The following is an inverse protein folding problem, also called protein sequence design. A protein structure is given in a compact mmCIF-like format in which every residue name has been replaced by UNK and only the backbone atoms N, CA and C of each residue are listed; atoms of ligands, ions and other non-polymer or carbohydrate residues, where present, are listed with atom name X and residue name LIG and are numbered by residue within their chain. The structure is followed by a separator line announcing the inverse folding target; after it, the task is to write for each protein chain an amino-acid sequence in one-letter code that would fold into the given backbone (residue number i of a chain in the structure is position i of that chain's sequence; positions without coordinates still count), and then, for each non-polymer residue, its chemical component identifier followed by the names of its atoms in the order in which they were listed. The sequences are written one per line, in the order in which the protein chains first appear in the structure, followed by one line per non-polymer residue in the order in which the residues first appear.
data_IF_141394800256
#
_entry.id   IF_141394800256
#
_cell.length_a   1.000
_cell.length_b   1.000
_cell.length_c   1.000
_cell.angle_alpha   90.00
_cell.angle_beta   90.00
_cell.angle_gamma   90.00
#
_symmetry.space_group_name_H-M   'P 1'
#
loop_
_entity.id
_entity.type
_entity.pdbx_description
1 polymer ?
#
# COMPACT_ATOMS: atom_id res chain seq x y z
N UNK A 1 21.33 -17.25 4.17
CA UNK A 1 20.71 -15.99 4.67
C UNK A 1 20.16 -15.14 3.54
N UNK A 2 19.04 -14.49 3.77
CA UNK A 2 18.41 -13.63 2.77
C UNK A 2 17.46 -12.63 3.41
N UNK A 3 17.61 -11.36 3.05
CA UNK A 3 16.75 -10.31 3.60
C UNK A 3 15.34 -10.42 3.04
N UNK A 4 14.45 -11.05 3.79
CA UNK A 4 13.06 -11.23 3.38
C UNK A 4 12.43 -9.87 3.09
N UNK A 5 11.55 -9.84 2.09
CA UNK A 5 10.87 -8.61 1.70
C UNK A 5 9.85 -8.17 2.76
N UNK A 6 9.51 -9.09 3.67
CA UNK A 6 8.55 -8.79 4.72
C UNK A 6 9.09 -7.71 5.67
N UNK A 7 10.38 -7.40 5.53
CA UNK A 7 11.01 -6.38 6.38
C UNK A 7 10.70 -4.98 5.86
N UNK A 8 10.84 -4.78 4.55
CA UNK A 8 10.54 -3.48 3.96
C UNK A 8 9.19 -2.97 4.42
N UNK A 9 8.25 -3.89 4.63
CA UNK A 9 6.92 -3.53 5.08
C UNK A 9 6.94 -3.08 6.54
N UNK A 10 7.89 -3.61 7.30
CA UNK A 10 8.02 -3.26 8.71
C UNK A 10 8.25 -1.76 8.89
N UNK A 11 9.21 -1.22 8.15
CA UNK A 11 9.53 0.20 8.23
C UNK A 11 8.39 1.03 7.64
N UNK A 12 8.06 0.78 6.38
CA UNK A 12 6.98 1.48 5.71
C UNK A 12 5.78 1.63 6.64
N UNK A 13 5.61 0.65 7.52
CA UNK A 13 4.53 0.65 8.49
C UNK A 13 4.75 1.69 9.58
N UNK A 14 5.88 1.57 10.29
CA UNK A 14 6.21 2.48 11.36
C UNK A 14 6.07 3.93 10.92
N UNK A 15 6.48 4.21 9.69
CA UNK A 15 6.39 5.56 9.15
C UNK A 15 4.94 5.92 8.93
N UNK A 16 4.20 5.03 8.28
CA UNK A 16 2.78 5.24 8.01
C UNK A 16 2.04 5.62 9.30
N UNK A 17 2.62 5.26 10.45
CA UNK A 17 2.02 5.57 11.73
C UNK A 17 2.36 7.00 12.15
N UNK A 18 3.63 7.38 11.95
CA UNK A 18 4.09 8.72 12.32
C UNK A 18 3.45 9.78 11.42
N UNK A 19 3.47 9.52 10.11
CA UNK A 19 2.90 10.44 9.14
C UNK A 19 1.57 11.04 9.61
N UNK A 20 0.83 10.27 10.37
CA UNK A 20 -0.47 10.71 10.88
C UNK A 20 -0.41 10.99 12.38
N UNK A 21 0.60 10.43 13.05
CA UNK A 21 0.74 10.64 14.47
C UNK A 21 1.24 12.02 14.82
N UNK A 22 0.43 13.04 14.52
CA UNK A 22 0.80 14.42 14.81
C UNK A 22 1.16 14.59 16.29
N UNK A 23 2.45 14.73 16.57
CA UNK A 23 2.90 14.88 17.93
C UNK A 23 3.24 13.56 18.59
N UNK A 24 2.38 12.56 18.38
CA UNK A 24 2.58 11.23 18.95
C UNK A 24 2.23 10.15 17.94
N UNK A 25 2.96 9.04 17.97
CA UNK A 25 2.72 7.93 17.05
C UNK A 25 1.23 7.61 16.96
N UNK A 26 0.69 7.68 15.75
CA UNK A 26 -0.73 7.41 15.54
C UNK A 26 -1.01 5.93 15.78
N UNK A 27 -2.05 5.61 16.58
CA UNK A 27 -2.41 4.23 16.90
C UNK A 27 -2.89 3.42 15.68
N UNK A 28 -2.71 3.98 14.48
CA UNK A 28 -3.13 3.28 13.26
C UNK A 28 -1.97 2.46 12.68
N UNK A 29 -1.16 1.88 13.57
CA UNK A 29 -0.03 1.05 13.15
C UNK A 29 1.01 0.97 14.29
N UNK A 30 0.53 0.72 15.51
CA UNK A 30 1.41 0.63 16.66
C UNK A 30 1.75 -0.83 16.97
N UNK A 31 0.74 -1.69 16.96
CA UNK A 31 0.94 -3.10 17.25
C UNK A 31 0.09 -3.97 16.33
N UNK A 32 0.48 -4.04 15.06
CA UNK A 32 -0.25 -4.84 14.08
C UNK A 32 -0.21 -6.33 14.46
N UNK A 33 0.99 -6.90 14.45
CA UNK A 33 1.16 -8.31 14.79
C UNK A 33 2.64 -8.70 14.77
N UNK A 34 3.29 -8.58 15.93
CA UNK A 34 4.69 -8.92 16.05
C UNK A 34 5.24 -8.50 17.42
N UNK A 35 5.47 -9.48 18.28
CA UNK A 35 5.99 -9.23 19.61
C UNK A 35 7.45 -9.67 19.71
N UNK A 36 8.25 -8.91 20.46
CA UNK A 36 9.66 -9.23 20.63
C UNK A 36 10.42 -9.09 19.31
N UNK A 37 10.41 -7.90 18.72
CA UNK A 37 11.09 -7.63 17.44
C UNK A 37 12.60 -7.78 17.54
N UNK A 38 13.21 -8.23 16.45
CA UNK A 38 14.66 -8.43 16.39
C UNK A 38 15.39 -7.08 16.31
N UNK A 39 16.54 -7.01 16.97
CA UNK A 39 17.34 -5.79 16.97
C UNK A 39 17.69 -5.37 15.55
N UNK A 40 17.02 -4.32 15.07
CA UNK A 40 17.25 -3.82 13.72
C UNK A 40 16.86 -2.36 13.61
N UNK A 41 17.49 -1.64 12.68
CA UNK A 41 17.19 -0.23 12.47
C UNK A 41 16.24 -0.03 11.30
N UNK A 42 14.93 0.06 11.57
CA UNK A 42 13.91 0.25 10.53
C UNK A 42 14.04 1.61 9.84
N UNK A 43 15.16 1.83 9.17
CA UNK A 43 15.40 3.09 8.47
C UNK A 43 16.34 2.87 7.28
N UNK A 44 16.35 1.64 6.76
CA UNK A 44 17.20 1.31 5.63
C UNK A 44 16.91 2.24 4.45
N UNK A 45 17.55 2.01 3.31
CA UNK A 45 17.34 2.85 2.14
C UNK A 45 16.07 2.45 1.39
N UNK A 46 15.96 1.18 1.04
CA UNK A 46 14.79 0.68 0.32
C UNK A 46 13.51 1.09 1.06
N UNK A 47 13.50 0.88 2.37
CA UNK A 47 12.34 1.23 3.17
C UNK A 47 11.96 2.70 3.00
N UNK A 48 12.88 3.60 3.34
CA UNK A 48 12.63 5.03 3.21
C UNK A 48 12.23 5.37 1.78
N UNK A 49 13.04 4.92 0.84
CA UNK A 49 12.77 5.16 -0.56
C UNK A 49 11.30 4.90 -0.87
N UNK A 50 10.80 3.76 -0.40
CA UNK A 50 9.40 3.41 -0.62
C UNK A 50 8.46 4.48 -0.10
N UNK A 51 8.67 4.94 1.14
CA UNK A 51 7.81 5.99 1.67
C UNK A 51 7.55 7.00 0.56
N UNK A 52 8.62 7.37 -0.14
CA UNK A 52 8.53 8.31 -1.25
C UNK A 52 7.89 7.69 -2.50
N UNK A 53 8.64 6.79 -3.14
CA UNK A 53 8.19 6.12 -4.35
C UNK A 53 6.68 5.94 -4.37
N UNK A 54 6.12 5.56 -3.24
CA UNK A 54 4.69 5.35 -3.11
C UNK A 54 3.92 6.66 -3.11
N UNK A 55 4.29 7.59 -2.23
CA UNK A 55 3.62 8.89 -2.18
C UNK A 55 3.58 9.50 -3.58
N UNK A 56 4.77 9.68 -4.13
CA UNK A 56 4.93 10.26 -5.46
C UNK A 56 3.91 9.67 -6.44
N UNK A 57 3.85 8.34 -6.48
CA UNK A 57 2.91 7.67 -7.37
C UNK A 57 1.51 8.27 -7.26
N UNK A 58 1.02 8.35 -6.02
CA UNK A 58 -0.30 8.90 -5.77
C UNK A 58 -0.51 10.22 -6.51
N UNK A 59 0.52 11.07 -6.52
CA UNK A 59 0.43 12.36 -7.20
C UNK A 59 -0.12 12.18 -8.61
N UNK A 60 0.17 11.03 -9.21
CA UNK A 60 -0.29 10.74 -10.56
C UNK A 60 -1.58 9.92 -10.54
N UNK A 61 -1.59 8.86 -9.74
CA UNK A 61 -2.77 8.00 -9.62
C UNK A 61 -3.41 8.14 -8.25
N UNK A 62 -3.76 9.37 -7.88
CA UNK A 62 -4.39 9.62 -6.59
C UNK A 62 -5.85 9.18 -6.61
N UNK A 63 -6.61 9.69 -7.57
CA UNK A 63 -8.02 9.34 -7.69
C UNK A 63 -8.18 7.88 -8.09
N UNK A 64 -7.34 7.42 -9.00
CA UNK A 64 -7.38 6.05 -9.46
C UNK A 64 -7.45 5.08 -8.28
N UNK A 65 -6.50 5.19 -7.37
CA UNK A 65 -6.44 4.33 -6.20
C UNK A 65 -7.78 4.33 -5.46
N UNK A 66 -8.13 5.47 -4.87
CA UNK A 66 -9.38 5.61 -4.14
C UNK A 66 -10.58 5.17 -4.99
N UNK A 67 -10.57 5.59 -6.25
CA UNK A 67 -11.65 5.25 -7.16
C UNK A 67 -11.99 3.76 -7.08
N UNK A 68 -11.00 2.92 -7.35
CA UNK A 68 -11.20 1.48 -7.31
C UNK A 68 -11.80 1.05 -5.98
N UNK A 69 -11.31 1.66 -4.89
CA UNK A 69 -11.79 1.34 -3.56
C UNK A 69 -13.30 1.56 -3.45
N UNK A 70 -13.78 2.65 -4.05
CA UNK A 70 -15.20 2.96 -4.00
C UNK A 70 -16.02 2.01 -4.86
N UNK A 71 -15.42 1.55 -5.96
CA UNK A 71 -16.10 0.63 -6.87
C UNK A 71 -16.49 -0.67 -6.15
N UNK A 72 -15.50 -1.42 -5.73
CA UNK A 72 -15.73 -2.69 -5.04
C UNK A 72 -16.53 -2.48 -3.76
N UNK A 73 -16.46 -1.28 -3.20
CA UNK A 73 -17.16 -0.96 -1.96
C UNK A 73 -18.53 -1.63 -1.90
N UNK A 74 -19.01 -1.89 -0.68
CA UNK A 74 -20.29 -2.53 -0.46
C UNK A 74 -20.13 -4.03 -0.27
N UNK A 75 -19.31 -4.40 0.71
CA UNK A 75 -19.06 -5.82 1.02
C UNK A 75 -19.73 -6.22 2.33
N UNK A 76 -19.50 -7.45 2.75
CA UNK A 76 -20.08 -7.97 3.98
C UNK A 76 -19.60 -7.17 5.19
N UNK A 77 -18.47 -6.50 5.05
CA UNK A 77 -17.91 -5.71 6.14
C UNK A 77 -17.31 -6.59 7.23
N UNK A 78 -17.09 -7.87 6.89
CA UNK A 78 -16.52 -8.81 7.85
C UNK A 78 -15.96 -10.03 7.14
N UNK A 79 -15.40 -9.83 5.96
CA UNK A 79 -14.83 -10.91 5.18
C UNK A 79 -13.70 -10.41 4.28
N UNK A 80 -12.59 -11.15 4.25
CA UNK A 80 -11.44 -10.77 3.44
C UNK A 80 -11.64 -11.14 1.96
N UNK A 81 -12.81 -11.69 1.64
CA UNK A 81 -13.10 -12.08 0.27
C UNK A 81 -12.93 -10.93 -0.71
N UNK A 82 -13.16 -9.72 -0.22
CA UNK A 82 -13.05 -8.52 -1.05
C UNK A 82 -11.73 -7.80 -0.79
N UNK A 83 -11.19 -8.00 0.39
CA UNK A 83 -9.94 -7.35 0.77
C UNK A 83 -8.76 -7.82 -0.08
N UNK A 84 -8.80 -9.08 -0.51
CA UNK A 84 -7.73 -9.62 -1.34
C UNK A 84 -7.85 -9.11 -2.77
N UNK A 85 -9.06 -9.17 -3.32
CA UNK A 85 -9.29 -8.70 -4.68
C UNK A 85 -8.95 -7.22 -4.79
N UNK A 86 -9.27 -6.47 -3.75
CA UNK A 86 -9.00 -5.04 -3.70
C UNK A 86 -7.50 -4.78 -3.64
N UNK A 87 -6.80 -5.64 -2.91
CA UNK A 87 -5.36 -5.51 -2.75
C UNK A 87 -4.67 -5.44 -4.11
N UNK A 88 -5.12 -6.26 -5.05
CA UNK A 88 -4.55 -6.30 -6.39
C UNK A 88 -5.27 -5.34 -7.34
N UNK A 89 -6.55 -5.11 -7.08
CA UNK A 89 -7.36 -4.22 -7.93
C UNK A 89 -7.17 -2.75 -7.56
N UNK A 90 -6.75 -2.48 -6.33
CA UNK A 90 -6.55 -1.12 -5.87
C UNK A 90 -5.74 -0.29 -6.88
N UNK A 91 -4.91 -0.95 -7.68
CA UNK A 91 -4.10 -0.26 -8.67
C UNK A 91 -4.25 -0.87 -10.06
N UNK A 92 -5.26 -1.74 -10.23
CA UNK A 92 -5.52 -2.40 -11.51
C UNK A 92 -5.28 -1.45 -12.69
N UNK A 93 -5.71 -0.20 -12.52
CA UNK A 93 -5.55 0.81 -13.57
C UNK A 93 -4.13 0.82 -14.12
N UNK A 94 -3.16 0.59 -13.24
CA UNK A 94 -1.76 0.58 -13.67
C UNK A 94 -1.49 -0.46 -14.73
N UNK A 95 -0.76 -1.51 -14.36
CA UNK A 95 -0.43 -2.58 -15.29
C UNK A 95 0.58 -3.55 -14.69
N UNK A 96 1.71 -3.04 -14.20
CA UNK A 96 2.75 -3.87 -13.58
C UNK A 96 2.18 -4.87 -12.58
N UNK A 97 3.02 -5.76 -12.08
CA UNK A 97 2.59 -6.76 -11.12
C UNK A 97 2.73 -6.25 -9.69
N UNK A 98 3.96 -6.00 -9.28
CA UNK A 98 4.23 -5.52 -7.92
C UNK A 98 3.55 -4.17 -7.71
N UNK A 99 3.26 -3.49 -8.80
CA UNK A 99 2.62 -2.18 -8.73
C UNK A 99 1.40 -2.19 -7.84
N UNK A 100 0.80 -3.36 -7.65
CA UNK A 100 -0.38 -3.49 -6.80
C UNK A 100 0.01 -3.32 -5.34
N UNK A 101 1.23 -3.77 -5.01
CA UNK A 101 1.73 -3.68 -3.65
C UNK A 101 2.25 -2.28 -3.35
N UNK A 102 2.80 -1.62 -4.37
CA UNK A 102 3.31 -0.27 -4.20
C UNK A 102 2.16 0.69 -4.02
N UNK A 103 1.08 0.46 -4.76
CA UNK A 103 -0.09 1.29 -4.65
C UNK A 103 -0.74 1.09 -3.29
N UNK A 104 -0.88 -0.19 -2.91
CA UNK A 104 -1.46 -0.56 -1.62
C UNK A 104 -0.89 0.31 -0.51
N UNK A 105 0.43 0.29 -0.37
CA UNK A 105 1.10 1.08 0.66
C UNK A 105 1.00 2.57 0.34
N UNK A 106 0.79 2.88 -0.93
CA UNK A 106 0.68 4.26 -1.39
C UNK A 106 -0.67 4.85 -1.06
N UNK A 107 -1.72 4.38 -1.73
CA UNK A 107 -3.06 4.88 -1.50
C UNK A 107 -3.39 4.79 -0.01
N UNK A 108 -3.03 3.67 0.59
CA UNK A 108 -3.29 3.44 2.00
C UNK A 108 -2.69 4.57 2.84
N UNK A 109 -1.64 5.19 2.34
CA UNK A 109 -0.98 6.29 3.05
C UNK A 109 -1.86 7.53 3.08
N UNK A 110 -2.25 8.01 1.90
CA UNK A 110 -3.09 9.20 1.81
C UNK A 110 -4.50 8.88 2.31
N UNK A 111 -4.94 7.65 2.08
CA UNK A 111 -6.26 7.22 2.51
C UNK A 111 -6.41 7.36 4.02
N UNK A 112 -5.37 7.00 4.75
CA UNK A 112 -5.39 7.09 6.21
C UNK A 112 -5.37 8.55 6.67
N UNK A 113 -4.64 9.38 5.93
CA UNK A 113 -4.55 10.81 6.26
C UNK A 113 -5.89 11.49 6.10
N UNK A 114 -6.58 11.18 5.00
CA UNK A 114 -7.89 11.78 4.72
C UNK A 114 -8.96 11.25 5.67
N UNK A 115 -8.91 9.95 5.93
CA UNK A 115 -9.87 9.31 6.81
C UNK A 115 -9.77 9.85 8.23
N UNK A 116 -8.55 10.19 8.65
CA UNK A 116 -8.32 10.73 9.98
C UNK A 116 -8.53 12.24 10.02
N UNK A 117 -8.06 12.93 8.98
CA UNK A 117 -8.20 14.37 8.90
C UNK A 117 -9.66 14.79 8.99
N UNK A 118 -10.49 14.21 8.13
CA UNK A 118 -11.92 14.52 8.11
C UNK A 118 -12.60 14.01 9.38
N UNK A 119 -13.52 14.80 9.92
CA UNK A 119 -14.23 14.44 11.13
C UNK A 119 -15.20 13.28 10.86
N UNK A 120 -14.65 12.12 10.53
CA UNK A 120 -15.46 10.94 10.25
C UNK A 120 -14.62 9.67 10.31
N UNK A 121 -15.26 8.56 10.69
CA UNK A 121 -14.58 7.28 10.79
C UNK A 121 -13.26 7.38 11.55
N UNK A 122 -13.23 8.18 12.63
CA UNK A 122 -12.05 8.40 13.46
C UNK A 122 -11.07 7.20 13.50
N UNK A 123 -10.10 7.31 14.39
CA UNK A 123 -9.08 6.27 14.55
C UNK A 123 -9.68 4.86 14.52
N UNK A 124 -10.97 4.74 14.85
CA UNK A 124 -11.61 3.44 14.87
C UNK A 124 -11.78 2.84 13.47
N UNK A 125 -12.12 3.66 12.47
CA UNK A 125 -12.28 3.13 11.11
C UNK A 125 -10.94 3.00 10.42
N UNK A 126 -10.06 3.98 10.63
CA UNK A 126 -8.74 3.95 10.01
C UNK A 126 -7.97 2.70 10.47
N UNK A 127 -8.03 2.42 11.76
CA UNK A 127 -7.37 1.26 12.33
C UNK A 127 -7.99 -0.03 11.83
N UNK A 128 -9.32 -0.07 11.76
CA UNK A 128 -10.01 -1.26 11.30
C UNK A 128 -9.45 -1.72 9.95
N UNK A 129 -9.40 -0.81 8.99
CA UNK A 129 -8.87 -1.12 7.67
C UNK A 129 -7.45 -1.67 7.77
N UNK A 130 -6.62 -1.01 8.57
CA UNK A 130 -5.24 -1.42 8.75
C UNK A 130 -5.16 -2.85 9.28
N UNK A 131 -6.02 -3.19 10.23
CA UNK A 131 -6.04 -4.52 10.81
C UNK A 131 -6.18 -5.57 9.71
N UNK A 132 -7.16 -5.37 8.84
CA UNK A 132 -7.38 -6.31 7.75
C UNK A 132 -6.35 -6.14 6.65
N UNK A 133 -6.08 -4.89 6.29
CA UNK A 133 -5.10 -4.59 5.25
C UNK A 133 -3.74 -5.18 5.61
N UNK A 134 -3.27 -4.86 6.81
CA UNK A 134 -1.98 -5.36 7.28
C UNK A 134 -1.91 -6.87 7.12
N UNK A 135 -3.00 -7.55 7.47
CA UNK A 135 -3.06 -9.00 7.36
C UNK A 135 -2.71 -9.45 5.95
N UNK A 136 -3.28 -8.75 4.97
CA UNK A 136 -3.03 -9.08 3.57
C UNK A 136 -1.61 -8.68 3.16
N UNK A 137 -1.07 -7.65 3.81
CA UNK A 137 0.26 -7.17 3.52
C UNK A 137 1.29 -8.29 3.62
N UNK A 138 1.11 -9.17 4.60
CA UNK A 138 2.02 -10.29 4.78
C UNK A 138 2.10 -11.13 3.51
N UNK A 139 1.08 -11.03 2.67
CA UNK A 139 1.06 -11.77 1.43
C UNK A 139 2.15 -11.34 0.48
N UNK A 140 2.55 -10.08 0.58
CA UNK A 140 3.59 -9.54 -0.30
C UNK A 140 4.83 -10.43 -0.33
N UNK A 141 5.16 -11.07 0.78
CA UNK A 141 6.35 -11.94 0.82
C UNK A 141 6.47 -12.75 -0.47
N UNK A 142 5.62 -13.76 -0.61
CA UNK A 142 5.65 -14.58 -1.81
C UNK A 142 5.00 -13.86 -2.98
N UNK A 143 3.95 -13.11 -2.68
CA UNK A 143 3.23 -12.33 -3.68
C UNK A 143 4.17 -11.39 -4.41
N UNK A 144 5.17 -10.89 -3.70
CA UNK A 144 6.16 -9.98 -4.25
C UNK A 144 7.21 -10.75 -5.06
N UNK A 145 7.65 -11.88 -4.53
CA UNK A 145 8.64 -12.71 -5.20
C UNK A 145 8.28 -12.91 -6.66
N UNK A 146 7.05 -13.35 -6.91
CA UNK A 146 6.59 -13.57 -8.28
C UNK A 146 6.67 -12.27 -9.10
N UNK A 147 6.70 -11.15 -8.40
CA UNK A 147 6.78 -9.85 -9.05
C UNK A 147 8.22 -9.52 -9.42
N UNK A 148 9.15 -9.92 -8.57
CA UNK A 148 10.56 -9.65 -8.81
C UNK A 148 11.20 -8.85 -7.69
N UNK A 149 10.59 -8.88 -6.51
CA UNK A 149 11.13 -8.13 -5.38
C UNK A 149 11.21 -6.65 -5.67
N UNK A 150 11.30 -5.84 -4.62
CA UNK A 150 11.39 -4.40 -4.78
C UNK A 150 12.60 -4.05 -5.62
N UNK A 151 13.56 -4.96 -5.64
CA UNK A 151 14.79 -4.71 -6.36
C UNK A 151 14.55 -4.02 -7.71
N UNK A 152 13.36 -4.22 -8.27
CA UNK A 152 13.00 -3.62 -9.55
C UNK A 152 12.38 -2.22 -9.39
N UNK A 153 11.40 -2.10 -8.48
CA UNK A 153 10.74 -0.82 -8.26
C UNK A 153 11.62 0.15 -7.50
N UNK A 154 12.06 -0.30 -6.34
CA UNK A 154 12.91 0.48 -5.44
C UNK A 154 14.28 0.76 -6.06
N UNK A 155 14.29 1.07 -7.36
CA UNK A 155 15.53 1.37 -8.07
C UNK A 155 15.24 2.12 -9.37
N UNK A 156 14.84 1.37 -10.39
CA UNK A 156 14.49 1.95 -11.67
C UNK A 156 13.17 2.70 -11.57
N UNK A 157 12.45 2.45 -10.48
CA UNK A 157 11.16 3.10 -10.22
C UNK A 157 10.12 2.64 -11.23
N UNK A 158 9.99 1.33 -11.38
CA UNK A 158 9.00 0.76 -12.28
C UNK A 158 9.28 1.10 -13.73
N UNK A 159 9.31 0.09 -14.61
CA UNK A 159 9.55 0.28 -16.05
C UNK A 159 8.32 0.83 -16.77
N UNK A 160 8.56 1.73 -17.72
CA UNK A 160 7.45 2.31 -18.47
C UNK A 160 7.87 2.79 -19.84
N UNK A 161 7.17 2.32 -20.87
CA UNK A 161 7.47 2.71 -22.24
C UNK A 161 6.57 1.97 -23.23
N UNK A 162 5.27 1.96 -22.94
CA UNK A 162 4.30 1.29 -23.80
C UNK A 162 2.87 1.68 -23.44
N UNK A 163 2.04 1.85 -24.46
CA UNK A 163 0.65 2.23 -24.25
C UNK A 163 -0.11 2.26 -25.57
N UNK A 164 0.48 2.92 -26.58
CA UNK A 164 -0.14 3.02 -27.89
C UNK A 164 -1.55 3.57 -27.77
N UNK A 165 -2.34 3.40 -28.84
CA UNK A 165 -3.72 3.88 -28.86
C UNK A 165 -4.60 2.95 -29.70
N UNK A 166 -4.63 1.68 -29.33
CA UNK A 166 -5.43 0.70 -30.04
C UNK A 166 -6.08 -0.28 -29.07
N UNK A 167 -7.39 -0.47 -29.21
CA UNK A 167 -8.14 -1.39 -28.35
C UNK A 167 -9.61 -1.40 -28.73
N UNK A 168 -10.24 -0.23 -28.73
CA UNK A 168 -11.64 -0.11 -29.07
C UNK A 168 -11.80 0.44 -30.49
N UNK A 169 -13.02 0.89 -30.81
CA UNK A 169 -13.30 1.45 -32.13
C UNK A 169 -14.47 2.43 -32.07
N UNK A 170 -14.53 3.20 -30.99
CA UNK A 170 -15.60 4.18 -30.82
C UNK A 170 -15.19 5.54 -31.38
N UNK A 171 -13.95 5.92 -31.11
CA UNK A 171 -13.43 7.20 -31.59
C UNK A 171 -12.27 6.99 -32.56
N UNK A 172 -12.32 7.68 -33.70
CA UNK A 172 -11.29 7.57 -34.71
C UNK A 172 -10.09 8.44 -34.37
#
# INVERSE_FOLDING_TARGET
MAYSTREILLALCIRDSRVHGNGTLHPVLELAARETPLRLSPEDTVVLRYHVLLEEIIERNSETFTETWNRFITHTEHVDLDFNSVFLEIFHRGDPSLGRALAWMAWCMHACRTLCCNQSTPYYVVDLSVRGMLEASEGLDGWIHQQGGWSTLIEDNIPGDDDDLEHHHHHH
#
